data_IF_750440968006
#
_entry.id   IF_750440968006
#
_cell.length_a   1.000
_cell.length_b   1.000
_cell.length_c   1.000
_cell.angle_alpha   90.00
_cell.angle_beta   90.00
_cell.angle_gamma   90.00
#
_symmetry.space_group_name_H-M   'P 1'
#
loop_
_entity.id
_entity.type
_entity.pdbx_description
1 polymer ?
#
# COMPACT_ATOMS: atom_id res chain seq x y z
N UNK A 1 17.37 5.55 -9.05
CA UNK A 1 16.99 5.78 -7.75
C UNK A 1 15.23 5.09 -7.72
N UNK A 2 15.52 4.41 -7.16
CA UNK A 2 13.70 4.02 -6.48
C UNK A 2 13.13 4.70 -6.11
N UNK A 3 11.60 5.54 -6.88
CA UNK A 3 11.02 6.47 -6.06
C UNK A 3 9.52 5.49 -5.90
N UNK A 4 8.52 5.55 -4.62
CA UNK A 4 7.26 4.65 -4.83
C UNK A 4 6.39 5.60 -5.61
N UNK A 5 5.47 4.51 -6.13
CA UNK A 5 4.92 4.72 -7.30
C UNK A 5 3.18 5.55 -6.49
N UNK A 6 2.55 6.18 -7.09
CA UNK A 6 1.41 6.83 -6.18
C UNK A 6 0.55 5.74 -5.63
N UNK A 7 0.13 4.56 -5.86
CA UNK A 7 -0.44 3.55 -5.32
C UNK A 7 -0.07 3.17 -4.53
N UNK A 8 1.43 2.62 -4.74
CA UNK A 8 2.51 2.26 -3.22
C UNK A 8 2.65 3.54 -2.19
N UNK A 9 2.97 4.77 -2.65
CA UNK A 9 2.03 6.16 -1.30
C UNK A 9 0.95 5.86 -0.85
N UNK A 10 -0.01 5.48 -1.75
CA UNK A 10 -1.30 5.73 -0.95
C UNK A 10 -1.58 4.44 -0.12
N UNK A 11 -0.51 3.43 -0.88
CA UNK A 11 -0.49 2.28 0.66
C UNK A 11 -0.20 2.51 1.64
N UNK A 12 0.98 3.34 1.65
CA UNK A 12 1.98 3.83 2.56
C UNK A 12 1.08 4.85 3.48
N UNK A 13 0.60 5.89 3.12
CA UNK A 13 -0.78 6.68 3.93
C UNK A 13 -1.63 5.85 4.22
N UNK A 14 -2.24 4.84 3.83
CA UNK A 14 -2.85 3.92 4.64
C UNK A 14 -2.23 3.19 6.00
N UNK A 15 -1.33 2.65 5.55
CA UNK A 15 -1.10 1.71 6.62
C UNK A 15 -0.70 2.79 7.90
N UNK A 16 -0.45 3.67 7.73
CA UNK A 16 0.18 4.92 9.23
C UNK A 16 0.63 4.96 9.61
N UNK A 17 1.94 4.51 9.52
CA UNK A 17 3.18 4.13 10.52
C UNK A 17 3.94 5.52 10.27
N UNK A 18 4.01 5.72 12.01
CA UNK A 18 4.56 6.71 12.40
C UNK A 18 6.02 7.04 11.70
N UNK A 19 6.74 6.37 11.67
CA UNK A 19 8.44 6.05 10.78
C UNK A 19 8.62 6.25 9.08
N UNK A 20 7.94 4.81 9.04
CA UNK A 20 7.55 4.48 7.38
C UNK A 20 6.64 4.76 6.41
N UNK A 21 7.21 6.32 6.66
CA UNK A 21 6.77 7.69 5.77
C UNK A 21 6.69 7.43 4.47
N UNK A 22 5.79 8.30 3.68
CA UNK A 22 6.80 8.01 1.80
C UNK A 22 7.95 8.47 1.28
N UNK A 23 7.85 9.47 2.20
CA UNK A 23 9.42 10.74 2.17
C UNK A 23 10.51 9.88 2.90
N UNK A 24 10.69 9.22 4.05
CA UNK A 24 11.61 8.16 4.87
C UNK A 24 11.28 7.13 3.55
N UNK A 25 10.77 6.37 3.25
CA UNK A 25 11.01 5.34 2.32
C UNK A 25 11.59 5.81 1.36
N UNK A 26 11.33 6.81 0.51
CA UNK A 26 11.91 7.20 -0.58
C UNK A 26 13.83 7.60 -0.21
N UNK A 27 13.98 8.05 0.63
CA UNK A 27 14.90 8.51 1.39
C UNK A 27 16.03 7.19 1.65
N UNK A 28 15.56 6.18 2.22
CA UNK A 28 16.02 5.68 2.74
C UNK A 28 16.04 3.82 1.68
N UNK A 29 14.99 3.60 0.91
CA UNK A 29 15.32 2.24 0.15
C UNK A 29 16.28 2.56 -0.32
N UNK A 30 16.71 3.71 -1.39
CA UNK A 30 18.27 3.73 -2.00
C UNK A 30 19.72 3.48 -1.23
N UNK A 31 19.82 3.96 0.22
CA UNK A 31 20.50 3.77 0.88
C UNK A 31 21.67 2.43 0.66
N UNK A 32 22.75 2.54 0.72
CA UNK A 32 23.81 1.28 0.61
C UNK A 32 24.64 1.65 1.59
N UNK A 33 24.51 2.14 2.81
CA UNK A 33 25.49 1.85 4.06
C UNK A 33 25.60 0.72 4.39
N UNK A 34 27.21 0.81 4.67
CA UNK A 34 27.77 -1.01 4.98
C UNK A 34 27.81 -0.79 6.66
N UNK A 35 27.60 -1.77 7.29
CA UNK A 35 27.64 -2.15 8.52
C UNK A 35 28.92 -1.90 9.56
N UNK A 36 30.04 -1.84 9.03
CA UNK A 36 31.37 -2.14 9.24
C UNK A 36 31.73 0.29 9.21
N UNK A 37 30.86 0.79 8.28
CA UNK A 37 31.67 2.12 8.17
C UNK A 37 30.42 2.80 9.41
N UNK A 38 28.96 2.75 9.32
CA UNK A 38 27.37 3.01 9.59
C UNK A 38 26.46 2.07 10.03
N UNK A 39 26.94 1.47 11.23
CA UNK A 39 25.84 0.29 11.46
C UNK A 39 24.16 0.56 11.92
N UNK A 40 24.47 1.74 12.58
CA UNK A 40 22.96 2.59 12.33
C UNK A 40 22.07 2.82 11.14
N UNK A 41 23.07 3.20 10.07
CA UNK A 41 22.12 3.27 9.25
C UNK A 41 21.96 2.72 7.88
N UNK A 42 22.73 1.44 8.30
CA UNK A 42 23.01 0.21 7.05
C UNK A 42 21.61 -0.53 8.10
N UNK A 43 21.17 -0.71 9.34
CA UNK A 43 20.12 -0.99 9.89
C UNK A 43 18.59 -0.61 9.44
N UNK A 44 18.75 0.99 9.24
CA UNK A 44 17.78 1.60 8.82
C UNK A 44 17.26 1.44 7.21
N UNK A 45 18.58 1.10 6.45
CA UNK A 45 17.86 0.91 5.38
C UNK A 45 17.70 -0.54 4.80
N UNK A 46 18.57 -1.20 5.59
CA UNK A 46 17.25 -2.70 5.72
C UNK A 46 16.12 -3.09 6.36
N UNK A 47 15.78 -1.98 7.09
CA UNK A 47 14.49 -1.70 7.75
C UNK A 47 13.41 -1.49 6.89
N UNK A 48 13.80 -0.12 6.08
CA UNK A 48 13.09 0.94 4.78
C UNK A 48 12.99 -0.15 3.88
N UNK A 49 13.85 -1.02 3.22
CA UNK A 49 13.75 -2.11 2.62
C UNK A 49 12.95 -3.13 2.73
N UNK A 50 13.09 -3.36 3.94
CA UNK A 50 11.63 -4.62 4.25
C UNK A 50 10.40 -3.94 3.78
N UNK A 51 10.46 -2.88 4.40
CA UNK A 51 9.07 -2.46 4.61
C UNK A 51 8.22 -2.05 3.14
N UNK A 52 9.38 -1.45 2.40
CA UNK A 52 8.79 -1.52 0.81
C UNK A 52 8.91 -2.64 0.12
N UNK A 53 9.56 -3.95 0.13
CA UNK A 53 9.28 -4.97 -0.52
C UNK A 53 7.67 -5.27 0.62
N UNK A 54 7.06 -5.10 1.26
CA UNK A 54 5.78 -5.89 1.55
C UNK A 54 5.03 -4.53 0.83
N UNK A 55 4.86 -3.56 0.90
CA UNK A 55 4.16 -2.37 0.21
C UNK A 55 4.25 -2.65 -1.40
N UNK A 56 4.96 -3.12 -1.73
CA UNK A 56 4.94 -3.66 -3.52
C UNK A 56 4.09 -5.33 -3.89
N UNK A 57 4.33 -5.73 -2.84
CA UNK A 57 3.52 -6.71 -2.80
C UNK A 57 1.76 -6.47 -2.44
N UNK A 58 1.89 -6.00 -1.52
CA UNK A 58 0.45 -5.36 -1.28
C UNK A 58 -0.09 -4.65 -2.47
N UNK A 59 0.70 -3.81 -3.57
CA UNK A 59 0.50 -3.01 -4.32
C UNK A 59 0.09 -4.11 -5.90
N UNK A 60 1.08 -5.01 -5.67
CA UNK A 60 1.01 -6.17 -6.48
C UNK A 60 -0.12 -6.84 -6.31
N UNK A 61 -0.86 -7.75 -5.41
CA UNK A 61 -1.61 -8.69 -4.54
C UNK A 61 -3.26 -7.75 -4.91
N UNK A 62 -3.23 -6.56 -4.76
CA UNK A 62 -4.44 -5.36 -4.82
C UNK A 62 -5.06 -5.63 -3.44
N UNK A 63 -4.12 -4.80 -2.31
CA UNK A 63 -5.04 -4.63 -1.30
C UNK A 63 -6.55 -4.20 -1.94
N UNK A 64 -7.77 -4.66 -1.21
CA UNK A 64 -9.08 -4.32 -1.32
C UNK A 64 -10.01 -3.79 -3.03
N UNK A 65 -9.03 -3.38 -3.95
CA UNK A 65 -9.80 -3.10 -5.24
C UNK A 65 -11.08 -3.87 -5.31
N UNK A 66 -10.55 -5.38 -5.54
CA UNK A 66 -11.66 -6.21 -6.14
C UNK A 66 -12.78 -6.17 -4.84
N UNK A 67 -12.64 -6.20 -3.38
CA UNK A 67 -13.77 -6.60 -2.82
C UNK A 67 -14.21 -5.12 -2.51
N UNK A 68 -13.31 -4.10 -2.44
CA UNK A 68 -14.58 -2.35 -2.71
C UNK A 68 -15.46 -2.02 -4.39
N UNK A 69 -14.61 -2.76 -4.99
CA UNK A 69 -15.78 -2.66 -6.15
C UNK A 69 -16.89 -3.78 -6.12
N UNK A 70 -16.29 -5.09 -5.69
CA UNK A 70 -17.42 -6.23 -5.33
C UNK A 70 -18.74 -5.35 -4.50
N UNK A 71 -18.24 -4.59 -3.12
CA UNK A 71 -19.27 -3.96 -1.96
C UNK A 71 -19.79 -2.85 -2.89
N UNK A 72 -19.21 -2.00 -3.69
CA UNK A 72 -19.81 -0.97 -4.90
C UNK A 72 -20.82 -1.90 -5.47
N UNK A 73 -20.46 -2.89 -6.02
CA UNK A 73 -21.85 -3.44 -6.89
C UNK A 73 -22.57 -3.94 -5.80
N UNK A 74 -22.63 -4.40 -5.00
CA UNK A 74 -23.51 -5.05 -4.10
C UNK A 74 -24.58 -4.24 -3.32
N UNK A 75 -23.89 -3.09 -3.16
CA UNK A 75 -24.86 -2.25 -2.67
C UNK A 75 -25.45 -1.17 -4.06
N UNK A 76 -25.21 -1.02 -5.50
CA UNK A 76 -25.88 -0.79 -6.65
C UNK A 76 -27.35 -1.76 -6.68
N UNK A 77 -26.89 -3.12 -6.26
CA UNK A 77 -27.98 -4.46 -6.63
C UNK A 77 -29.03 -3.60 -5.79
N UNK A 78 -28.67 -3.67 -4.29
CA UNK A 78 -29.47 -3.54 -3.46
C UNK A 78 -30.66 -2.22 -3.50
N UNK A 79 -29.92 -1.46 -4.20
CA UNK A 79 -30.63 0.09 -4.30
C UNK A 79 -31.81 -0.04 -5.37
N UNK A 80 -31.22 -0.98 -6.70
CA UNK A 80 -32.16 -1.52 -7.90
C UNK A 80 -33.17 -2.48 -7.24
N UNK A 81 -32.95 -3.29 -6.26
CA UNK A 81 -33.95 -3.83 -6.04
C UNK A 81 -34.92 -3.55 -5.33
N UNK A 82 -34.54 -2.73 -4.07
CA UNK A 82 -35.48 -1.44 -3.84
C UNK A 82 -36.58 -0.28 -4.46
N UNK A 83 -36.16 0.01 -5.60
CA UNK A 83 -36.46 0.46 -6.56
C UNK A 83 -37.36 -0.60 -7.33
N UNK A 84 -37.08 -1.66 -7.25
CA UNK A 84 -38.00 -2.34 -8.13
C UNK A 84 -38.09 -2.40 -9.91
N UNK A 85 -35.70 -2.21 -10.12
CA UNK A 85 -35.53 -2.42 -11.51
C UNK A 85 -35.14 -3.61 -11.57
N UNK A 86 -35.20 -4.64 -10.33
CA UNK A 86 -34.47 -6.50 -10.37
C UNK A 86 -35.48 -6.99 -9.03
N UNK A 87 -35.64 -7.96 -9.81
CA UNK A 87 -36.55 -8.73 -8.67
C UNK A 87 -35.71 -10.09 -8.99
N UNK A 88 -36.74 -11.17 -7.08
CA UNK A 88 -35.84 -12.24 -7.26
C UNK A 88 -36.27 -13.45 -8.53
N UNK A 89 -36.98 -12.93 -9.68
CA UNK A 89 -37.41 -13.50 -11.13
C UNK A 89 -36.61 -14.27 -11.70
#
# INVERSE_FOLDING_TARGET
MIKLTDKEKEIVKKLDDSLFTAEYLEEWINRKDRVDVNAPAALQAVGAQGYYRAVRRIAEYGFFGEMEALLKHIEKLGTRYLEGEISDE
#
